data_IF_039314220089
#
_entry.id   IF_039314220089
#
_cell.length_a   1.000
_cell.length_b   1.000
_cell.length_c   1.000
_cell.angle_alpha   90.00
_cell.angle_beta   90.00
_cell.angle_gamma   90.00
#
_symmetry.space_group_name_H-M   'P 1'
#
loop_
_entity.id
_entity.type
_entity.pdbx_description
1 polymer ?
#
# COMPACT_ATOMS: atom_id res chain seq x y z
N UNK A 1 11.02 -15.95 32.73
CA UNK A 1 10.56 -15.06 31.61
C UNK A 1 11.20 -15.31 29.95
N UNK A 2 11.75 -16.47 29.77
CA UNK A 2 12.67 -16.69 28.47
C UNK A 2 11.90 -17.10 27.41
N UNK A 3 10.33 -18.01 27.89
CA UNK A 3 9.47 -18.51 27.04
C UNK A 3 8.73 -17.28 26.25
N UNK A 4 8.43 -16.28 27.00
CA UNK A 4 7.65 -14.98 26.67
C UNK A 4 8.60 -14.59 25.15
N UNK A 5 9.80 -14.09 25.79
CA UNK A 5 10.84 -13.40 24.62
C UNK A 5 10.90 -14.13 23.29
N UNK A 6 10.61 -15.17 23.43
CA UNK A 6 10.88 -16.28 21.95
C UNK A 6 9.50 -16.57 21.29
N UNK A 7 8.70 -16.19 22.23
CA UNK A 7 7.17 -16.37 21.52
C UNK A 7 7.17 -14.99 20.12
N UNK A 8 7.48 -13.80 21.48
CA UNK A 8 7.27 -12.31 20.68
C UNK A 8 8.13 -11.99 19.35
N UNK A 9 9.30 -13.10 19.66
CA UNK A 9 10.31 -12.66 18.17
C UNK A 9 9.38 -13.32 17.39
N UNK A 10 9.37 -14.93 17.16
CA UNK A 10 8.78 -15.51 16.05
C UNK A 10 7.58 -14.72 15.60
N UNK A 11 6.32 -13.92 16.63
CA UNK A 11 5.43 -13.37 16.05
C UNK A 11 5.77 -12.29 15.12
N UNK A 12 6.89 -11.56 15.21
CA UNK A 12 7.46 -10.32 14.95
C UNK A 12 8.11 -10.92 13.56
N UNK A 13 9.26 -12.07 13.44
CA UNK A 13 9.64 -12.64 12.25
C UNK A 13 8.17 -12.82 11.76
N UNK A 14 7.11 -13.77 11.67
CA UNK A 14 5.78 -13.82 11.18
C UNK A 14 5.61 -12.69 10.49
N UNK A 15 5.16 -10.89 11.05
CA UNK A 15 4.83 -9.57 10.69
C UNK A 15 5.64 -9.51 9.40
N UNK A 16 7.21 -9.68 9.91
CA UNK A 16 7.85 -9.11 8.62
C UNK A 16 7.89 -9.58 7.39
N UNK A 17 7.31 -11.15 7.64
CA UNK A 17 7.58 -11.74 6.21
C UNK A 17 6.18 -11.98 5.80
N UNK A 18 5.10 -11.55 6.33
CA UNK A 18 4.01 -11.11 5.74
C UNK A 18 3.86 -9.95 5.10
N UNK A 19 4.58 -9.09 5.84
CA UNK A 19 4.57 -7.33 5.17
C UNK A 19 5.45 -8.05 3.91
N UNK A 20 6.49 -8.42 3.71
CA UNK A 20 7.55 -7.89 2.81
C UNK A 20 6.33 -8.79 1.29
N UNK A 21 6.05 -9.84 1.56
CA UNK A 21 5.06 -10.72 0.64
C UNK A 21 3.99 -9.73 0.11
N UNK A 22 3.50 -9.28 1.27
CA UNK A 22 2.36 -8.30 0.99
C UNK A 22 3.01 -6.83 -0.02
N UNK A 23 3.84 -6.34 0.52
CA UNK A 23 4.35 -5.27 0.07
C UNK A 23 4.86 -5.69 -1.65
N UNK A 24 6.01 -7.00 -2.03
CA UNK A 24 5.78 -7.49 -3.18
C UNK A 24 4.72 -7.60 -4.30
N UNK A 25 3.68 -8.15 -3.49
CA UNK A 25 2.34 -8.60 -4.33
C UNK A 25 1.98 -6.83 -5.02
N UNK A 26 1.79 -5.50 -4.08
CA UNK A 26 1.63 -4.54 -4.69
C UNK A 26 2.42 -3.95 -5.23
N UNK A 27 4.33 -4.02 -5.21
CA UNK A 27 4.70 -3.74 -6.57
C UNK A 27 4.24 -4.30 -7.38
N UNK A 28 4.18 -5.64 -7.66
CA UNK A 28 3.42 -6.54 -8.98
C UNK A 28 2.66 -5.95 -9.39
N UNK A 29 1.52 -5.96 -8.96
CA UNK A 29 0.35 -5.40 -9.26
C UNK A 29 0.23 -4.07 -9.86
N UNK A 30 0.78 -3.00 -8.90
CA UNK A 30 1.01 -1.70 -9.01
C UNK A 30 2.40 -1.17 -9.43
N UNK A 31 2.94 -1.47 -10.35
CA UNK A 31 4.51 -1.14 -10.27
C UNK A 31 4.53 0.57 -10.17
N UNK A 32 5.97 0.94 -10.65
CA UNK A 32 6.74 2.61 -10.28
C UNK A 32 5.79 3.72 -9.39
N UNK A 33 5.14 2.45 -8.34
CA UNK A 33 4.46 2.76 -7.09
C UNK A 33 5.67 2.42 -5.80
N UNK A 34 6.11 3.10 -4.57
CA UNK A 34 6.07 3.05 -3.14
C UNK A 34 5.23 2.88 -2.38
N UNK A 35 5.06 1.47 -2.17
CA UNK A 35 3.98 0.99 -1.25
C UNK A 35 4.24 1.03 0.28
N UNK A 36 4.01 1.81 1.32
CA UNK A 36 4.29 1.36 2.27
C UNK A 36 3.03 0.55 2.93
N UNK A 37 3.18 -0.98 3.38
CA UNK A 37 2.88 -2.06 3.78
C UNK A 37 3.41 -2.06 5.29
N UNK A 38 2.24 -2.04 6.36
CA UNK A 38 2.69 -2.57 7.59
C UNK A 38 1.90 -3.30 8.65
N UNK A 39 2.08 -4.18 9.09
CA UNK A 39 1.44 -5.37 9.63
C UNK A 39 1.26 -5.47 11.12
N UNK A 40 0.30 -5.00 11.51
CA UNK A 40 0.03 -5.23 13.41
C UNK A 40 -0.75 -6.19 14.02
N UNK A 41 -0.66 -6.13 14.65
CA UNK A 41 -1.35 -7.42 16.01
C UNK A 41 -1.25 -8.32 15.57
N UNK A 42 -0.15 -9.39 15.54
CA UNK A 42 0.65 -10.80 15.34
C UNK A 42 -0.07 -11.22 13.47
N UNK A 43 -0.76 -10.40 12.71
CA UNK A 43 -0.58 -10.49 11.51
C UNK A 43 -2.08 -10.62 11.44
N UNK A 44 -2.65 -9.71 12.18
CA UNK A 44 -4.22 -9.70 11.76
C UNK A 44 -4.87 -8.51 11.55
N UNK A 45 -3.84 -7.32 11.32
CA UNK A 45 -4.17 -5.47 10.75
C UNK A 45 -2.86 -5.74 9.80
N UNK A 46 -3.44 -5.03 8.50
CA UNK A 46 -2.54 -4.14 7.82
C UNK A 46 -2.75 -3.24 7.28
N UNK A 47 -2.02 -2.20 7.61
CA UNK A 47 -2.19 -0.86 6.81
C UNK A 47 -1.74 -0.37 5.86
N UNK A 48 -1.92 -0.30 4.39
CA UNK A 48 -1.39 0.34 3.37
C UNK A 48 -1.69 1.59 2.75
N UNK A 49 -0.42 1.91 2.35
CA UNK A 49 -0.61 3.64 1.74
C UNK A 49 0.62 3.98 0.82
N UNK A 50 0.46 5.21 0.31
CA UNK A 50 1.78 5.47 -0.57
C UNK A 50 2.02 7.13 -0.01
N UNK A 51 2.96 6.91 0.60
CA UNK A 51 3.84 7.65 0.99
C UNK A 51 4.34 9.32 0.37
N UNK A 52 3.93 8.68 -1.00
CA UNK A 52 4.01 10.01 -2.28
C UNK A 52 3.51 10.99 -2.35
N UNK A 53 1.90 10.14 -2.16
CA UNK A 53 0.78 10.51 -2.40
C UNK A 53 -0.02 11.40 -1.18
N UNK A 54 0.02 10.56 0.17
CA UNK A 54 -0.38 10.89 1.89
C UNK A 54 0.33 10.02 2.69
N UNK A 55 1.00 10.88 4.04
CA UNK A 55 1.38 10.12 4.51
C UNK A 55 0.80 9.90 5.93
N UNK A 56 -0.77 10.41 5.95
CA UNK A 56 -1.95 9.96 6.59
C UNK A 56 -3.03 9.57 6.35
N UNK A 57 -2.57 9.64 5.02
CA UNK A 57 -4.34 8.63 4.45
C UNK A 57 -3.73 7.47 3.85
N UNK A 58 -3.97 6.48 5.05
CA UNK A 58 -3.90 4.89 5.15
C UNK A 58 -5.03 3.74 5.33
N UNK A 59 -4.69 3.29 4.25
CA UNK A 59 -6.17 1.84 4.64
C UNK A 59 -5.66 0.87 5.31
N UNK A 60 -6.58 0.61 6.09
CA UNK A 60 -6.80 -0.41 7.43
C UNK A 60 -6.85 -1.69 6.61
N UNK A 61 -7.01 -2.22 6.93
CA UNK A 61 -7.33 -3.86 6.53
C UNK A 61 -7.03 -5.33 7.41
N UNK A 62 -8.35 -5.81 7.78
CA UNK A 62 -8.45 -6.95 8.44
C UNK A 62 -7.63 -8.00 7.49
N UNK A 63 -6.60 -8.82 8.05
CA UNK A 63 -6.01 -9.87 7.54
C UNK A 63 -6.60 -11.33 8.38
N UNK A 64 -7.59 -12.24 7.58
CA UNK A 64 -8.19 -13.15 7.86
C UNK A 64 -7.23 -14.52 8.27
N UNK A 65 -5.47 -14.36 7.51
CA UNK A 65 -4.68 -14.94 7.72
C UNK A 65 -4.67 -16.18 7.31
N UNK A 66 -5.23 -16.03 5.92
CA UNK A 66 -5.53 -16.97 4.45
C UNK A 66 -4.80 -15.98 3.50
N UNK A 67 -3.26 -16.16 3.22
CA UNK A 67 -2.49 -15.26 2.21
C UNK A 67 -2.66 -14.96 1.17
N UNK A 68 -3.61 -16.33 -0.14
CA UNK A 68 -4.37 -15.39 -1.14
C UNK A 68 -5.43 -14.64 -0.92
N UNK A 69 -6.38 -14.68 0.35
CA UNK A 69 -7.49 -13.59 0.52
C UNK A 69 -6.90 -11.98 0.66
N UNK A 70 -5.91 -12.68 1.57
CA UNK A 70 -5.31 -11.40 2.29
C UNK A 70 -4.85 -10.54 1.01
N UNK A 71 -3.91 -11.50 0.14
CA UNK A 71 -3.19 -10.52 -0.87
C UNK A 71 -4.26 -9.82 -1.92
N UNK A 72 -5.38 -10.38 -2.02
CA UNK A 72 -6.28 -10.33 -2.85
C UNK A 72 -7.10 -8.66 -2.23
N UNK A 73 -7.22 -8.68 -0.81
CA UNK A 73 -7.96 -7.74 -0.30
C UNK A 73 -6.94 -6.45 -0.14
N UNK A 74 -5.70 -6.97 -0.18
CA UNK A 74 -4.36 -5.45 0.04
C UNK A 74 -4.66 -4.84 -1.84
N UNK A 75 -4.24 -5.78 -2.68
CA UNK A 75 -5.07 -5.18 -3.95
C UNK A 75 -5.94 -4.61 -4.17
N UNK A 76 -6.98 -4.78 -3.69
CA UNK A 76 -8.55 -4.11 -3.66
C UNK A 76 -8.05 -2.53 -3.19
N UNK A 77 -7.52 -3.02 -1.98
CA UNK A 77 -7.11 -1.47 -1.39
C UNK A 77 -6.41 -0.84 -1.95
N UNK A 78 -5.34 -1.04 -2.25
CA UNK A 78 -4.22 -0.26 -3.20
C UNK A 78 -5.18 0.10 -4.03
N UNK A 79 -6.01 -0.21 -4.82
CA UNK A 79 -6.86 0.11 -6.42
C UNK A 79 -7.73 0.93 -5.59
N UNK A 80 -7.86 1.31 -4.31
CA UNK A 80 -8.73 2.24 -4.13
C UNK A 80 -7.98 3.12 -3.13
N UNK A 81 -7.08 3.29 -2.87
CA UNK A 81 -6.51 4.71 -2.80
C UNK A 81 -6.03 5.12 -4.01
N UNK A 82 -5.32 4.36 -5.15
CA UNK A 82 -5.57 5.18 -5.95
C UNK A 82 -6.54 5.71 -7.19
N UNK A 83 -7.74 5.08 -6.90
CA UNK A 83 -8.90 5.38 -7.48
C UNK A 83 -9.28 7.04 -6.77
N UNK A 84 -9.27 6.86 -5.37
CA UNK A 84 -9.19 8.09 -4.85
C UNK A 84 -8.34 9.33 -4.65
N UNK A 85 -7.51 9.55 -5.43
CA UNK A 85 -6.60 9.80 -5.77
C UNK A 85 -6.37 10.05 -7.41
N UNK A 86 -7.27 9.61 -8.15
CA UNK A 86 -7.56 10.42 -9.81
C UNK A 86 -6.40 9.29 -10.59
N UNK A 87 -5.82 8.50 -9.67
CA UNK A 87 -4.52 7.26 -10.15
C UNK A 87 -4.97 6.30 -10.80
N UNK A 88 -5.92 5.86 -11.57
CA UNK A 88 -6.57 4.93 -11.62
C UNK A 88 -5.54 3.89 -13.42
N UNK A 89 -5.48 2.85 -13.28
CA UNK A 89 -4.83 1.63 -14.02
C UNK A 89 -5.01 2.24 -15.74
N UNK A 90 -5.50 2.83 -15.79
CA UNK A 90 -5.16 3.34 -17.44
C UNK A 90 -5.63 5.03 -17.80
N UNK A 91 -5.22 5.90 -16.90
CA UNK A 91 -5.21 7.10 -17.14
C UNK A 91 -3.90 8.53 -17.01
N UNK A 92 -2.79 7.46 -16.20
CA UNK A 92 -1.74 7.99 -15.76
C UNK A 92 -0.40 8.00 -16.43
N UNK A 93 -0.04 8.56 -17.80
CA UNK A 93 1.55 8.05 -17.76
C UNK A 93 2.28 8.73 -16.92
N UNK A 94 3.10 7.70 -16.28
CA UNK A 94 3.59 8.28 -14.69
C UNK A 94 4.91 8.92 -15.28
N UNK A 95 5.17 8.92 -15.81
CA UNK A 95 6.37 9.59 -16.47
C UNK A 95 5.96 11.22 -15.75
N UNK A 96 5.03 11.46 -15.40
CA UNK A 96 4.31 13.28 -14.72
C UNK A 96 4.42 13.24 -13.33
N UNK A 97 4.54 12.13 -12.62
CA UNK A 97 4.64 12.14 -11.54
C UNK A 97 5.63 12.71 -10.79
N UNK A 98 6.82 12.15 -11.24
CA UNK A 98 8.30 12.50 -10.92
C UNK A 98 8.37 13.98 -11.12
N UNK A 99 7.78 14.69 -12.27
CA UNK A 99 7.49 15.98 -12.45
C UNK A 99 6.51 17.03 -11.62
N UNK A 100 5.46 16.31 -10.85
CA UNK A 100 5.05 17.02 -10.48
C UNK A 100 5.77 18.01 -8.74
N UNK A 101 5.27 19.31 -8.58
CA UNK A 101 6.03 19.67 -6.97
C UNK A 101 5.47 18.95 -5.82
N UNK A 102 6.01 18.48 -4.92
CA UNK A 102 5.67 17.93 -3.27
C UNK A 102 3.86 18.75 -3.27
N UNK A 103 3.85 19.68 -3.68
CA UNK A 103 2.72 20.13 -2.71
C UNK A 103 1.67 20.70 -4.05
N UNK A 104 1.61 19.65 -5.24
CA UNK A 104 0.46 19.59 -6.01
C UNK A 104 -0.81 19.28 -5.56
N UNK A 105 -1.83 20.21 -5.28
CA UNK A 105 -2.96 19.50 -4.93
C UNK A 105 -3.91 19.65 -6.60
N UNK A 106 -3.65 18.24 -6.68
CA UNK A 106 -4.16 17.43 -8.21
C UNK A 106 -5.54 18.13 -8.91
N UNK A 107 -5.73 18.96 -9.79
CA UNK A 107 -6.73 19.75 -10.59
C UNK A 107 -7.60 17.96 -11.23
N UNK A 108 -8.74 17.94 -10.79
CA UNK A 108 -9.97 16.70 -11.21
C UNK A 108 -10.19 17.27 -12.27
N UNK A 109 -9.67 16.41 -12.93
CA UNK A 109 -10.40 16.15 -14.51
C UNK A 109 -9.86 16.60 -15.83
N UNK A 110 -8.38 16.77 -15.79
CA UNK A 110 -7.82 17.75 -17.16
C UNK A 110 -7.48 16.06 -18.49
N UNK A 111 -8.08 16.60 -19.53
CA UNK A 111 -7.73 15.84 -20.20
C UNK A 111 -6.45 16.53 -20.78
N UNK A 112 -5.78 15.26 -21.57
CA UNK A 112 -4.57 15.73 -22.05
C UNK A 112 -4.35 16.88 -22.92
N UNK A 113 -3.50 17.91 -22.75
CA UNK A 113 -3.37 19.06 -23.59
C UNK A 113 -3.85 20.64 -23.70
N UNK A 114 -4.23 20.97 -22.46
CA UNK A 114 -4.67 22.38 -21.72
C UNK A 114 -3.89 22.77 -21.09
N UNK A 115 -2.92 24.10 -21.53
CA UNK A 115 -2.23 24.88 -20.98
C UNK A 115 -3.01 26.23 -20.81
#
# INVERSE_FOLDING_TARGET
>A
MQIVEQHELKEALYCDKLCKRLGASLVKEYPNRHWGVHVHDKGHLCDVWIPELSMEDRFRILLTGSITVDEKAVKMAAGEILERFGLSKFVTDNSDLMSLARDHKGVIGAKKGEI
#
